data_IF_593539326934
#
_entry.id   IF_593539326934
#
_cell.length_a   1.000
_cell.length_b   1.000
_cell.length_c   1.000
_cell.angle_alpha   90.00
_cell.angle_beta   90.00
_cell.angle_gamma   90.00
#
_symmetry.space_group_name_H-M   'P 1'
#
loop_
_entity.id
_entity.type
_entity.pdbx_description
1 polymer ?
#
# COMPACT_ATOMS: atom_id res chain seq x y z
N UNK A 1 -1.51 8.88 -3.18
CA UNK A 1 -2.08 7.92 -4.09
C UNK A 1 -3.75 8.11 -3.36
N UNK A 2 -4.44 7.54 -4.18
CA UNK A 2 -6.10 7.25 -3.64
C UNK A 2 -6.87 6.14 -4.01
N UNK A 3 -8.02 5.91 -3.75
CA UNK A 3 -8.72 4.80 -4.05
C UNK A 3 -10.26 5.06 -3.34
N UNK A 4 -10.73 4.88 -4.97
CA UNK A 4 -12.23 4.64 -4.09
C UNK A 4 -13.12 3.40 -3.33
N UNK A 5 -13.46 4.46 -2.57
CA UNK A 5 -14.55 3.21 -1.24
C UNK A 5 -14.88 1.84 -2.69
N UNK A 6 -15.54 1.43 -2.10
CA UNK A 6 -16.57 -0.11 -2.27
C UNK A 6 -15.54 -0.70 -3.53
N UNK A 7 -14.10 -0.89 -3.73
CA UNK A 7 -13.23 -1.37 -4.79
C UNK A 7 -13.56 -2.94 -4.75
N UNK A 8 -13.71 -3.45 -5.74
CA UNK A 8 -13.41 -5.12 -5.63
C UNK A 8 -12.20 -5.31 -5.53
N UNK A 9 -12.23 -6.59 -4.84
CA UNK A 9 -10.86 -7.36 -4.95
C UNK A 9 -10.38 -7.26 -5.95
N UNK A 10 -8.55 -7.23 -6.11
CA UNK A 10 -7.44 -7.04 -6.40
C UNK A 10 -7.34 -6.10 -7.70
N UNK A 11 -8.46 -4.77 -7.44
CA UNK A 11 -8.33 -4.17 -7.81
C UNK A 11 -7.28 -2.96 -7.87
N UNK A 12 -6.09 -2.66 -8.63
CA UNK A 12 -5.20 -1.80 -8.62
C UNK A 12 -5.24 -0.56 -7.73
N UNK A 13 -4.87 -0.30 -7.00
CA UNK A 13 -4.46 1.08 -6.38
C UNK A 13 -3.25 2.17 -7.09
N UNK A 14 -1.85 1.10 -6.79
CA UNK A 14 -1.05 1.91 -7.24
C UNK A 14 0.18 1.07 -7.13
N UNK A 15 1.71 1.89 -7.25
CA UNK A 15 3.13 1.02 -7.17
C UNK A 15 3.54 1.54 -6.13
N UNK A 16 4.01 1.14 -5.43
CA UNK A 16 5.58 1.79 -4.40
C UNK A 16 6.70 1.27 -5.11
N UNK A 17 7.90 2.46 -5.37
CA UNK A 17 9.23 1.93 -6.19
C UNK A 17 10.25 2.60 -5.00
N UNK A 18 11.21 1.64 -4.58
CA UNK A 18 12.38 1.73 -4.05
C UNK A 18 13.79 1.61 -5.22
N UNK A 19 14.87 2.48 -5.37
CA UNK A 19 15.93 2.57 -6.16
C UNK A 19 16.81 2.11 -4.86
N UNK A 20 17.82 1.16 -5.12
CA UNK A 20 19.17 0.90 -4.53
C UNK A 20 20.31 1.47 -5.05
N UNK A 21 21.03 2.20 -4.42
CA UNK A 21 22.08 3.02 -4.60
C UNK A 21 23.26 2.25 -5.72
N UNK A 22 23.36 1.32 -5.26
CA UNK A 22 24.58 0.26 -5.70
C UNK A 22 24.35 -0.18 -7.44
N UNK A 23 23.09 0.18 -7.86
CA UNK A 23 22.21 0.04 -9.32
C UNK A 23 20.91 -0.49 -9.79
N UNK A 24 21.12 -0.46 -11.19
CA UNK A 24 19.48 -0.68 -11.67
C UNK A 24 19.24 -2.46 -11.32
N UNK A 25 20.08 -3.25 -10.65
CA UNK A 25 19.35 -4.74 -10.34
C UNK A 25 18.20 -4.73 -9.67
N UNK A 26 17.76 -3.38 -8.60
CA UNK A 26 16.51 -3.82 -7.76
C UNK A 26 17.04 -4.96 -6.66
N UNK A 27 18.17 -4.94 -6.22
CA UNK A 27 18.46 -6.66 -5.57
C UNK A 27 17.97 -6.86 -4.43
N UNK A 28 16.91 -7.83 -4.88
CA UNK A 28 16.24 -7.93 -3.80
C UNK A 28 15.42 -7.08 -3.01
N UNK A 29 14.76 -6.31 -3.68
CA UNK A 29 14.24 -5.23 -3.08
C UNK A 29 12.58 -5.86 -2.57
N UNK A 30 12.26 -6.17 -1.11
CA UNK A 30 11.34 -6.76 -0.58
C UNK A 30 10.68 -5.51 -0.07
N UNK A 31 9.01 -5.72 -0.60
CA UNK A 31 8.01 -4.62 0.02
C UNK A 31 7.06 -5.66 0.78
N UNK A 32 7.00 -4.74 2.42
CA UNK A 32 6.00 -4.81 3.01
C UNK A 32 5.32 -4.15 3.57
N UNK A 33 3.57 -3.86 4.14
CA UNK A 33 3.05 -3.44 4.36
C UNK A 33 2.16 -3.40 5.70
N UNK A 34 1.97 -2.57 6.40
CA UNK A 34 1.55 -2.63 7.42
C UNK A 34 0.73 -1.38 7.95
N UNK A 35 -1.01 -1.80 8.63
CA UNK A 35 -1.83 -0.89 8.85
C UNK A 35 -1.33 0.07 10.11
N UNK A 36 -2.06 1.14 9.98
CA UNK A 36 -1.53 1.98 11.16
C UNK A 36 -2.71 2.93 11.28
N UNK A 37 -2.65 3.71 12.77
CA UNK A 37 -3.47 4.49 12.81
C UNK A 37 -4.81 4.18 13.11
N UNK A 38 -5.50 2.90 13.56
CA UNK A 38 -6.50 2.14 13.38
C UNK A 38 -7.40 1.60 12.00
N UNK A 39 -6.57 1.63 10.83
CA UNK A 39 -7.03 1.17 9.84
C UNK A 39 -7.00 0.00 10.28
N UNK A 40 -8.07 -0.97 9.00
CA UNK A 40 -8.31 -2.54 9.51
C UNK A 40 -7.26 -3.27 8.63
N UNK A 41 -6.82 -4.34 8.83
CA UNK A 41 -5.67 -5.26 8.79
C UNK A 41 -6.68 -5.75 7.32
N UNK A 42 -5.73 -6.05 6.26
CA UNK A 42 -6.00 -6.44 5.20
C UNK A 42 -6.94 -6.02 3.90
N UNK A 43 -7.39 -4.54 4.36
CA UNK A 43 -8.06 -3.68 3.25
C UNK A 43 -7.21 -3.35 2.15
N UNK A 44 -6.04 -3.52 1.84
CA UNK A 44 -5.22 -3.52 1.40
C UNK A 44 -3.54 -4.69 1.11
N UNK A 45 -3.01 -4.52 0.19
CA UNK A 45 -1.90 -5.58 -0.07
C UNK A 45 -0.82 -5.13 -0.95
N UNK A 46 0.67 -5.17 -0.51
CA UNK A 46 1.20 -4.95 -1.47
C UNK A 46 1.62 -6.07 -2.10
N UNK A 47 2.36 -6.47 -3.63
CA UNK A 47 2.97 -7.67 -3.37
C UNK A 47 4.67 -7.40 -3.34
N UNK A 48 5.19 -8.11 -2.75
CA UNK A 48 6.19 -7.98 -1.85
C UNK A 48 7.65 -7.86 -3.33
N UNK A 49 7.45 -8.01 -4.32
CA UNK A 49 8.76 -7.98 -5.69
C UNK A 49 8.49 -7.06 -6.28
N UNK A 50 7.24 -6.47 -6.19
CA UNK A 50 6.98 -5.66 -7.31
C UNK A 50 6.69 -3.97 -6.78
N UNK A 51 5.65 -4.09 -5.18
CA UNK A 51 5.70 -2.94 -4.74
C UNK A 51 3.75 -2.68 -5.30
N UNK A 52 3.56 -3.36 -6.25
CA UNK A 52 1.98 -2.96 -6.43
C UNK A 52 1.01 -3.41 -5.40
N UNK A 53 0.14 -2.23 -5.13
CA UNK A 53 -0.84 -2.13 -4.45
C UNK A 53 -2.11 -2.27 -4.54
N UNK A 54 -2.91 -3.58 -4.10
CA UNK A 54 -4.46 -4.01 -4.71
C UNK A 54 -5.13 -4.04 -3.47
N UNK A 55 -6.35 -3.42 -3.81
CA UNK A 55 -7.67 -4.07 -2.55
C UNK A 55 -7.13 -5.46 -2.13
N UNK A 56 -7.42 -5.24 -0.93
CA UNK A 56 -6.91 -6.80 -0.25
C UNK A 56 -8.69 -7.15 0.22
N UNK A 57 -9.24 -6.71 0.45
CA UNK A 57 -10.90 -7.00 1.15
C UNK A 57 -12.19 -6.76 -0.20
N UNK A 58 -12.83 -7.45 -0.31
CA UNK A 58 -13.98 -6.92 -1.40
C UNK A 58 -14.91 -6.23 -0.71
N UNK A 59 -14.87 -4.94 -1.59
CA UNK A 59 -15.78 -3.78 -0.37
C UNK A 59 -15.70 -3.02 0.42
N UNK A 60 -14.57 -3.41 1.42
CA UNK A 60 -14.61 -3.44 2.22
C UNK A 60 -13.67 -1.98 2.97
N UNK A 61 -13.64 -1.42 1.98
CA UNK A 61 -12.43 0.22 1.66
C UNK A 61 -14.19 0.95 2.11
N UNK A 62 -14.26 1.81 3.63
CA UNK A 62 -15.77 2.92 3.05
C UNK A 62 -15.07 4.15 3.89
N UNK A 63 -15.59 4.87 2.89
CA UNK A 63 -15.40 6.65 3.36
C UNK A 63 -16.35 6.87 4.44
N UNK A 64 -17.59 6.09 4.67
CA UNK A 64 -18.60 6.72 6.65
C UNK A 64 -17.32 6.14 7.61
N UNK A 65 -16.58 5.20 7.41
CA UNK A 65 -15.43 4.84 8.11
C UNK A 65 -14.41 4.93 8.57
N UNK A 66 -13.49 5.28 7.44
CA UNK A 66 -12.15 6.02 7.25
C UNK A 66 -12.44 7.33 6.42
N UNK A 67 -11.66 8.58 6.93
CA UNK A 67 -11.28 9.48 5.80
C UNK A 67 -9.88 9.12 5.10
N UNK A 68 -9.17 8.40 5.63
CA UNK A 68 -7.91 8.03 5.00
C UNK A 68 -7.72 6.85 5.40
N UNK A 69 -6.80 5.83 4.69
CA UNK A 69 -5.94 4.41 5.14
C UNK A 69 -4.82 4.81 5.31
N UNK A 70 -4.52 4.51 6.60
CA UNK A 70 -2.54 5.15 7.34
C UNK A 70 -2.26 3.24 7.00
N UNK A 71 -0.76 3.13 6.29
CA UNK A 71 -0.22 2.38 6.08
C UNK A 71 1.35 2.93 6.34
N UNK A 72 1.92 1.77 7.17
CA UNK A 72 3.45 1.93 6.87
C UNK A 72 3.77 1.23 5.77
N UNK A 73 5.00 1.65 4.55
CA UNK A 73 5.44 0.76 3.65
C UNK A 73 7.03 0.79 3.72
N UNK A 74 7.63 -0.84 4.05
CA UNK A 74 8.91 -1.16 4.15
C UNK A 74 9.23 -1.71 2.37
N UNK A 75 9.81 -0.84 2.45
CA UNK A 75 11.44 -1.31 1.49
C UNK A 75 12.61 -1.12 2.12
N UNK A 76 13.56 -3.33 1.74
CA UNK A 76 14.34 -3.66 2.24
C UNK A 76 15.17 -4.38 1.44
N UNK A 77 16.32 -4.07 0.84
CA UNK A 77 17.08 -4.99 0.28
C UNK A 77 18.11 -6.11 0.92
N UNK A 78 17.57 -6.74 1.89
CA UNK A 78 17.78 -8.03 3.18
C UNK A 78 19.33 -7.69 3.54
N UNK A 79 19.82 -6.37 3.39
CA UNK A 79 20.94 -6.08 4.08
C UNK A 79 20.65 -5.04 5.33
N UNK A 80 19.73 -3.99 4.66
CA UNK A 80 19.90 -2.88 5.08
C UNK A 80 18.00 -2.63 5.01
N UNK A 81 17.58 -2.30 6.46
CA UNK A 81 16.37 -1.81 6.61
C UNK A 81 15.80 -0.11 5.98
N UNK A 82 16.56 0.25 4.84
CA UNK A 82 16.22 1.58 4.90
C UNK A 82 15.60 2.53 4.36
N UNK A 83 14.20 1.99 4.36
CA UNK A 83 12.79 2.90 4.34
C UNK A 83 11.77 2.65 5.17
N UNK A 84 11.33 2.94 6.08
CA UNK A 84 9.89 3.13 6.51
C UNK A 84 9.23 4.38 6.12
N UNK A 85 8.40 4.33 5.29
CA UNK A 85 7.44 5.93 4.66
C UNK A 85 6.00 5.64 5.69
N UNK A 86 5.32 6.29 5.91
CA UNK A 86 4.24 6.71 6.67
C UNK A 86 3.55 7.10 5.08
N UNK A 87 2.22 6.03 4.76
CA UNK A 87 1.85 6.51 3.37
C UNK A 87 0.14 6.75 4.12
N UNK A 88 -0.25 8.10 3.09
CA UNK A 88 -1.85 8.05 3.51
C UNK A 88 -2.33 8.12 2.00
N UNK A 89 -3.16 7.23 2.25
CA UNK A 89 -4.18 6.63 0.95
C UNK A 89 -5.85 7.56 1.26
N UNK A 90 -5.75 8.82 -0.11
CA UNK A 90 -6.87 9.58 0.04
C UNK A 90 -8.10 8.83 -0.31
N UNK A 91 -9.36 8.94 0.56
CA UNK A 91 -10.53 7.85 -0.16
C UNK A 91 -11.89 8.66 -0.73
N UNK A 92 -11.68 8.30 -2.12
CA UNK A 92 -12.51 9.06 -3.07
C UNK A 92 -13.99 8.03 -3.04
N UNK A 93 -14.98 9.41 -1.94
CA UNK A 93 -16.23 8.79 -2.28
C UNK A 93 -17.14 8.88 -3.36
N UNK A 94 -17.57 7.77 -3.56
CA UNK A 94 -18.37 7.02 -4.79
C UNK A 94 -19.66 7.76 -4.80
N UNK A 95 -19.89 8.82 -5.06
CA UNK A 95 -21.60 9.48 -5.58
C UNK A 95 -22.26 8.10 -6.27
N UNK A 96 -23.06 7.56 -6.14
CA UNK A 96 -24.36 6.52 -6.31
C UNK A 96 -24.99 7.57 -7.53
#
# INVERSE_FOLDING_TARGET
MSVSENQIYDTVIGTITAVDADGPSFNGIFYSIEPVNNTEHDLIRINNKTGVIRVGKDKAIDAENYEYLHYNVTASDGDNVNTTKVYYMFLNKMFL
#
